data_IF_488774434952
#
_entry.id   IF_488774434952
#
_cell.length_a   1.000
_cell.length_b   1.000
_cell.length_c   1.000
_cell.angle_alpha   90.00
_cell.angle_beta   90.00
_cell.angle_gamma   90.00
#
_symmetry.space_group_name_H-M   'P 1'
#
loop_
_entity.id
_entity.type
_entity.pdbx_description
1 polymer ?
#
# COMPACT_ATOMS: atom_id res chain seq x y z
N UNK A 1 -8.14 17.84 16.25
CA UNK A 1 -8.65 17.23 14.63
C UNK A 1 -7.68 16.07 14.74
N UNK A 2 -7.91 14.78 15.16
CA UNK A 2 -6.58 13.31 15.10
C UNK A 2 -7.60 12.75 14.60
N UNK A 3 -7.06 12.70 13.19
CA UNK A 3 -7.95 11.78 11.84
C UNK A 3 -6.80 10.54 12.11
N UNK A 4 -7.76 8.90 12.47
CA UNK A 4 -6.86 8.26 12.60
C UNK A 4 -6.57 7.49 11.58
N UNK A 5 -5.47 7.16 11.02
CA UNK A 5 -4.78 5.70 9.82
C UNK A 5 -4.68 4.45 10.39
N UNK A 6 -5.82 3.90 10.05
CA UNK A 6 -5.70 2.50 9.67
C UNK A 6 -6.21 1.59 8.81
N UNK A 7 -4.49 0.84 8.69
CA UNK A 7 -4.18 0.03 7.53
C UNK A 7 -4.76 -1.46 8.18
N UNK A 8 -5.30 -2.13 7.75
CA UNK A 8 -5.49 -3.62 7.79
C UNK A 8 -4.26 -4.43 6.63
N UNK A 9 -3.41 -4.62 6.92
CA UNK A 9 -2.41 -5.19 6.69
C UNK A 9 -2.72 -7.17 6.40
N UNK A 10 -3.37 -7.09 4.60
CA UNK A 10 -2.96 -8.81 4.05
C UNK A 10 -1.65 -8.66 4.06
N UNK A 11 -1.50 -9.91 4.98
CA UNK A 11 -0.15 -10.18 5.07
C UNK A 11 0.74 -10.99 4.10
N UNK A 12 2.34 -10.85 3.96
CA UNK A 12 3.48 -11.65 3.95
C UNK A 12 3.73 -11.41 5.30
N UNK A 13 4.54 -12.46 5.95
CA UNK A 13 5.83 -12.09 7.01
C UNK A 13 7.02 -11.96 6.84
N UNK A 14 7.51 -10.90 7.27
CA UNK A 14 9.16 -10.89 7.23
C UNK A 14 9.52 -11.64 7.46
N UNK A 15 9.78 -13.02 6.47
CA UNK A 15 11.05 -13.42 6.69
C UNK A 15 12.43 -12.51 6.76
N UNK A 16 13.64 -13.16 7.06
CA UNK A 16 14.82 -11.82 7.59
C UNK A 16 15.73 -12.38 6.48
N UNK A 17 15.89 -11.50 5.59
CA UNK A 17 16.55 -10.55 4.06
C UNK A 17 18.29 -10.84 5.40
N UNK A 18 18.27 -12.22 4.84
CA UNK A 18 20.06 -12.34 4.43
C UNK A 18 20.01 -12.38 3.01
N UNK A 19 20.90 -11.66 2.73
CA UNK A 19 20.94 -11.34 1.05
C UNK A 19 22.26 -12.80 0.91
N UNK A 20 21.46 -13.69 -0.37
CA UNK A 20 22.70 -14.28 -0.81
C UNK A 20 23.62 -14.24 -1.89
N UNK A 21 24.72 -14.51 -1.61
CA UNK A 21 26.10 -14.15 -3.04
C UNK A 21 25.28 -14.47 -4.23
N UNK A 22 26.16 -13.69 -5.27
CA UNK A 22 25.76 -13.81 -6.56
C UNK A 22 26.86 -15.00 -7.11
N UNK A 23 26.03 -16.16 -7.41
CA UNK A 23 27.06 -16.80 -8.57
C UNK A 23 26.20 -18.36 -8.87
N UNK A 24 26.14 -18.15 -10.00
CA UNK A 24 26.13 -18.88 -11.56
C UNK A 24 24.62 -20.62 -11.49
N UNK A 25 23.92 -20.25 -12.44
CA UNK A 25 23.23 -21.86 -13.26
C UNK A 25 24.18 -22.48 -13.31
N UNK A 26 23.85 -23.60 -13.08
CA UNK A 26 22.24 -24.32 -14.12
C UNK A 26 21.48 -25.64 -13.54
N UNK A 27 20.41 -26.08 -13.80
CA UNK A 27 20.04 -26.88 -14.35
C UNK A 27 18.24 -27.02 -14.12
N UNK A 28 17.76 -27.10 -15.06
CA UNK A 28 16.34 -27.14 -15.63
C UNK A 28 15.48 -28.38 -14.85
N UNK A 29 14.27 -27.63 -14.52
CA UNK A 29 13.77 -28.93 -13.84
C UNK A 29 11.79 -28.08 -14.12
N UNK A 30 11.18 -29.09 -14.17
CA UNK A 30 9.76 -29.02 -14.45
C UNK A 30 9.27 -28.45 -13.71
N UNK A 31 7.83 -26.88 -14.33
CA UNK A 31 7.07 -26.60 -13.70
C UNK A 31 5.58 -27.48 -13.46
N UNK A 32 5.57 -28.42 -12.50
CA UNK A 32 4.86 -28.83 -11.72
C UNK A 32 3.55 -27.03 -11.16
N UNK A 33 2.86 -27.11 -11.86
CA UNK A 33 1.63 -26.09 -11.22
C UNK A 33 1.59 -26.10 -9.98
N UNK A 34 2.00 -24.57 -9.50
CA UNK A 34 1.72 -24.15 -8.16
C UNK A 34 0.49 -23.26 -8.10
N UNK A 35 -0.45 -24.03 -7.62
CA UNK A 35 -1.58 -23.44 -7.22
C UNK A 35 -1.42 -22.03 -6.96
N UNK A 36 -1.57 -20.80 -6.85
CA UNK A 36 -1.44 -19.62 -5.84
C UNK A 36 -2.23 -20.13 -4.27
N UNK A 37 -1.25 -20.10 -3.19
CA UNK A 37 -1.90 -20.35 -2.00
C UNK A 37 -3.16 -18.81 -1.69
N UNK A 38 -3.87 -19.71 -1.78
CA UNK A 38 -5.34 -19.09 -1.27
C UNK A 38 -4.51 -18.34 -0.32
N UNK A 39 -4.61 -16.93 -0.17
CA UNK A 39 -4.16 -16.19 1.27
C UNK A 39 -4.75 -16.67 2.39
N UNK A 40 -4.45 -17.25 3.39
CA UNK A 40 -5.07 -18.18 4.28
C UNK A 40 -5.16 -16.77 5.58
N UNK A 41 -6.76 -16.92 5.44
CA UNK A 41 -7.35 -15.94 6.47
C UNK A 41 -7.08 -16.17 7.85
N UNK A 42 -6.23 -16.08 8.01
CA UNK A 42 -5.55 -16.15 9.23
C UNK A 42 -5.22 -15.39 10.66
N UNK A 43 -5.75 -14.03 9.94
CA UNK A 43 -5.44 -12.32 10.46
C UNK A 43 -6.96 -12.90 11.41
N UNK A 44 -6.87 -12.79 13.06
CA UNK A 44 -7.61 -12.52 13.87
C UNK A 44 -8.98 -11.05 13.18
N UNK A 45 -10.09 -11.26 13.37
CA UNK A 45 -11.00 -10.26 12.97
C UNK A 45 -10.18 -9.00 13.66
N UNK A 46 -10.14 -7.93 13.12
CA UNK A 46 -9.43 -6.25 13.30
C UNK A 46 -10.45 -6.24 14.83
N UNK A 47 -10.35 -5.97 15.60
CA UNK A 47 -11.65 -5.55 16.67
C UNK A 47 -11.18 -3.13 17.04
N UNK A 48 -11.87 -2.46 16.55
CA UNK A 48 -11.51 -1.19 17.19
C UNK A 48 -11.03 -0.67 18.70
N UNK A 49 -10.56 0.14 19.11
CA UNK A 49 -10.43 0.11 20.46
C UNK A 49 -11.94 1.14 20.56
N UNK A 50 -12.93 0.75 21.62
CA UNK A 50 -13.84 1.59 22.10
C UNK A 50 -13.96 2.48 22.02
N UNK A 51 -12.77 3.70 22.97
CA UNK A 51 -12.51 5.08 23.49
C UNK A 51 -12.43 5.47 21.79
N UNK A 52 -11.70 5.17 20.88
CA UNK A 52 -11.51 5.76 19.48
C UNK A 52 -12.59 5.84 18.95
N UNK A 53 -13.43 4.82 18.56
CA UNK A 53 -14.73 4.48 17.81
C UNK A 53 -15.71 5.41 18.42
N UNK A 54 -15.56 5.52 19.70
CA UNK A 54 -17.00 6.01 20.05
C UNK A 54 -16.57 7.69 19.71
N UNK A 55 -15.44 8.27 19.20
CA UNK A 55 -14.43 9.56 19.19
C UNK A 55 -14.84 9.68 17.51
N UNK A 56 -14.46 8.63 17.04
CA UNK A 56 -14.73 8.92 15.34
C UNK A 56 -16.12 8.60 15.14
N UNK A 57 -17.33 8.10 15.50
CA UNK A 57 -18.56 7.90 15.71
C UNK A 57 -18.83 9.45 15.48
N UNK A 58 -18.48 10.27 16.44
CA UNK A 58 -19.17 11.58 16.90
C UNK A 58 -18.85 12.24 15.80
N UNK A 59 -17.34 11.87 15.04
CA UNK A 59 -17.04 12.90 13.75
C UNK A 59 -17.80 12.04 12.55
N UNK A 60 -18.24 10.88 12.60
CA UNK A 60 -19.12 10.28 11.92
C UNK A 60 -19.10 10.11 10.51
N UNK A 61 -17.70 10.29 9.90
CA UNK A 61 -17.22 10.00 8.79
C UNK A 61 -15.69 10.20 8.33
N UNK A 62 -15.22 9.02 7.73
CA UNK A 62 -13.54 9.56 7.45
C UNK A 62 -13.56 9.94 5.64
N UNK A 63 -12.49 10.47 5.33
CA UNK A 63 -12.37 10.70 4.19
C UNK A 63 -10.78 10.04 3.58
N UNK A 64 -11.08 9.55 2.79
CA UNK A 64 -9.66 8.81 2.55
C UNK A 64 -9.12 9.31 1.20
N UNK A 65 -8.31 8.69 0.78
CA UNK A 65 -7.64 9.26 -0.95
C UNK A 65 -6.60 8.64 -1.20
N UNK A 66 -6.79 8.17 -3.08
CA UNK A 66 -5.87 7.38 -3.76
C UNK A 66 -6.36 6.01 -2.94
N UNK A 67 -7.29 5.39 -2.42
CA UNK A 67 -7.45 4.18 -1.95
C UNK A 67 -8.64 3.60 -2.85
N UNK A 68 -8.14 2.89 -4.56
CA UNK A 68 -8.60 2.30 -5.40
C UNK A 68 -8.90 1.33 -4.72
N UNK A 69 -10.60 0.29 -4.67
CA UNK A 69 -11.08 -0.98 -4.13
C UNK A 69 -10.22 -2.15 -5.19
N UNK A 70 -9.53 -1.90 -6.39
CA UNK A 70 -8.66 -3.22 -6.63
C UNK A 70 -7.43 -3.29 -6.33
N UNK A 71 -6.56 -2.33 -5.29
CA UNK A 71 -5.10 -2.57 -5.05
C UNK A 71 -5.06 -2.86 -3.60
N UNK A 72 -4.17 -3.75 -3.52
CA UNK A 72 -4.33 -4.57 -2.20
C UNK A 72 -5.12 -4.76 -1.56
N UNK A 73 -6.54 -4.91 -1.91
CA UNK A 73 -7.74 -5.81 -1.12
C UNK A 73 -8.36 -4.22 -0.38
N UNK A 74 -8.10 -3.25 -0.66
CA UNK A 74 -8.91 -1.99 0.08
C UNK A 74 -10.04 -1.74 -0.20
N UNK A 75 -10.93 -2.40 -1.42
CA UNK A 75 -12.20 -2.53 -1.27
C UNK A 75 -12.84 -3.68 -0.16
N UNK A 76 -12.37 -4.58 0.39
CA UNK A 76 -12.53 -5.33 1.59
C UNK A 76 -12.38 -4.95 2.60
N UNK A 77 -11.01 -3.80 2.57
CA UNK A 77 -10.82 -3.21 3.86
C UNK A 77 -11.75 -1.97 4.10
N UNK A 78 -12.26 -1.43 3.15
CA UNK A 78 -13.19 -0.06 3.51
C UNK A 78 -14.53 -0.81 3.36
N UNK A 79 -15.16 -1.71 2.98
CA UNK A 79 -15.97 -2.58 3.41
C UNK A 79 -16.37 -3.02 4.64
N UNK A 80 -15.41 -3.58 5.22
CA UNK A 80 -15.14 -4.13 6.71
C UNK A 80 -15.19 -2.97 7.78
N UNK A 81 -14.10 -1.56 7.58
CA UNK A 81 -14.50 -0.97 8.34
C UNK A 81 -15.60 -0.06 8.47
N UNK A 82 -16.26 0.08 7.41
CA UNK A 82 -17.64 0.73 7.40
C UNK A 82 -18.63 -0.51 7.59
N UNK A 83 -18.50 -1.12 7.79
CA UNK A 83 -20.10 -2.30 8.88
C UNK A 83 -19.35 -2.37 10.52
N UNK A 84 -17.64 -2.64 10.27
CA UNK A 84 -17.56 -2.68 11.88
C UNK A 84 -17.87 -1.60 12.76
N UNK A 85 -17.02 -0.22 12.31
CA UNK A 85 -17.46 1.30 13.00
C UNK A 85 -18.52 1.91 12.75
N UNK A 86 -19.45 1.73 11.73
CA UNK A 86 -20.97 2.25 11.30
C UNK A 86 -20.44 3.91 10.71
N UNK A 87 -19.34 3.75 10.43
CA UNK A 87 -18.68 4.97 10.05
C UNK A 87 -19.35 5.38 8.22
N UNK A 88 -19.38 6.48 7.97
CA UNK A 88 -19.47 7.13 6.28
C UNK A 88 -17.94 6.89 5.83
N UNK A 89 -17.97 6.66 4.86
CA UNK A 89 -16.51 6.99 4.16
C UNK A 89 -16.79 8.01 2.65
N UNK A 90 -16.08 8.79 2.85
CA UNK A 90 -15.70 9.97 1.86
C UNK A 90 -14.51 9.59 0.83
N UNK A 91 -14.69 9.21 -0.21
CA UNK A 91 -13.35 8.87 -1.06
C UNK A 91 -13.15 9.25 -1.98
N UNK A 92 -12.02 9.86 -1.75
CA UNK A 92 -11.89 11.18 -3.11
C UNK A 92 -10.49 10.84 -4.01
N UNK A 93 -11.02 11.00 -5.05
CA UNK A 93 -10.04 10.43 -6.10
C UNK A 93 -9.28 8.98 -5.61
N UNK A 94 -9.54 7.93 -5.72
CA UNK A 94 -9.65 6.92 -5.77
C UNK A 94 -8.43 6.19 -6.79
N UNK A 95 -7.97 6.78 -7.77
CA UNK A 95 -7.38 6.68 -8.87
C UNK A 95 -6.01 7.30 -9.30
N UNK A 96 -6.02 8.19 -8.14
CA UNK A 96 -5.12 9.44 -7.51
C UNK A 96 -3.93 8.54 -7.22
N UNK A 97 -2.41 9.27 -7.77
CA UNK A 97 -1.37 9.09 -6.67
C UNK A 97 -0.40 9.63 -5.49
N UNK A 98 0.46 9.46 -5.38
CA UNK A 98 0.88 9.85 -3.80
C UNK A 98 0.94 11.31 -3.86
N UNK A 99 1.51 11.60 -5.20
CA UNK A 99 1.41 13.55 -5.36
C UNK A 99 0.31 13.98 -5.50
N UNK A 100 -0.90 13.46 -5.82
CA UNK A 100 -2.23 13.94 -5.97
C UNK A 100 -2.39 14.16 -4.45
N UNK A 101 -2.01 13.57 -3.75
CA UNK A 101 -2.49 13.33 -2.05
C UNK A 101 -1.60 14.11 -1.15
N UNK A 102 -0.64 14.31 -1.34
CA UNK A 102 0.89 15.26 -0.85
C UNK A 102 -0.08 16.75 -1.46
N UNK A 103 -0.69 16.98 -2.38
CA UNK A 103 -1.35 18.29 -3.16
C UNK A 103 -2.78 18.20 -2.12
N UNK A 104 -3.25 17.44 -2.18
CA UNK A 104 -4.83 17.48 -1.88
C UNK A 104 -4.81 18.01 -0.13
N UNK A 105 -3.44 17.74 0.76
CA UNK A 105 -3.40 18.28 1.62
C UNK A 105 -2.93 19.48 2.21
N UNK A 106 -2.01 19.94 1.28
CA UNK A 106 -1.69 21.06 0.97
C UNK A 106 -2.18 22.34 0.46
N UNK A 107 -3.65 21.82 -0.77
CA UNK A 107 -4.60 22.93 -1.05
C UNK A 107 -5.81 22.80 -0.10
N UNK A 108 -5.76 22.43 0.84
CA UNK A 108 -6.69 22.08 1.93
C UNK A 108 -6.44 22.05 3.12
N UNK A 109 -5.27 22.66 3.21
CA UNK A 109 -4.94 23.28 4.83
C UNK A 109 -5.78 24.36 5.62
N UNK A 110 -6.57 24.47 6.43
CA UNK A 110 -7.52 24.47 6.99
C UNK A 110 -9.15 24.69 6.84
N UNK A 111 -8.92 23.85 5.52
CA UNK A 111 -10.35 23.48 5.34
C UNK A 111 -11.17 22.77 5.80
N UNK A 112 -12.44 23.02 6.34
CA UNK A 112 -13.69 22.15 7.23
C UNK A 112 -14.25 21.11 6.79
N UNK A 113 -14.18 21.31 4.68
CA UNK A 113 -15.42 20.72 4.26
C UNK A 113 -14.46 19.22 3.51
N UNK A 114 -15.13 18.24 2.80
CA UNK A 114 -15.33 16.99 2.58
C UNK A 114 -13.97 17.07 1.21
N UNK A 115 -13.11 17.98 1.47
CA UNK A 115 -11.73 17.95 0.18
C UNK A 115 -10.68 17.75 1.24
N UNK A 116 -10.42 17.91 2.34
CA UNK A 116 -9.32 17.68 3.23
C UNK A 116 -8.82 15.65 3.40
N UNK A 117 -7.99 15.28 2.69
CA UNK A 117 -8.06 13.65 3.40
C UNK A 117 -7.91 13.60 4.26
N UNK A 118 -8.00 12.65 5.71
CA UNK A 118 -7.73 12.02 6.89
C UNK A 118 -6.92 10.99 6.69
N UNK A 119 -6.86 10.10 5.77
CA UNK A 119 -5.83 9.20 5.94
C UNK A 119 -5.26 9.59 3.94
N UNK A 120 -3.37 8.88 3.90
CA UNK A 120 -3.04 9.11 2.92
C UNK A 120 -2.74 7.79 2.70
N UNK A 121 -1.82 7.45 1.53
CA UNK A 121 -1.58 5.61 1.50
C UNK A 121 -0.50 6.13 0.43
N UNK A 122 1.04 6.47 0.71
CA UNK A 122 1.84 7.37 -0.10
C UNK A 122 3.08 6.21 -0.10
N UNK A 123 3.74 6.19 -1.81
CA UNK A 123 5.68 5.42 -1.37
C UNK A 123 5.86 6.04 -0.40
N UNK A 124 7.02 4.80 -0.36
CA UNK A 124 8.08 4.97 0.87
C UNK A 124 8.44 6.15 1.08
N UNK A 125 9.11 7.01 -0.03
CA UNK A 125 9.92 8.17 -0.01
C UNK A 125 9.02 9.74 0.03
N UNK A 126 7.74 9.74 -0.27
CA UNK A 126 6.94 10.77 0.64
C UNK A 126 6.44 10.76 1.67
N UNK A 127 6.66 10.10 2.97
CA UNK A 127 6.82 9.98 4.50
C UNK A 127 6.91 10.98 4.46
N UNK A 128 8.87 10.91 4.46
CA UNK A 128 9.86 11.80 5.42
C UNK A 128 9.79 13.09 4.60
N UNK A 129 9.40 13.41 3.29
CA UNK A 129 8.88 15.28 2.77
C UNK A 129 7.73 15.44 3.27
N UNK A 130 6.46 14.55 3.56
CA UNK A 130 5.04 14.92 4.13
C UNK A 130 5.82 15.69 5.95
N UNK A 131 6.48 14.36 6.12
CA UNK A 131 6.78 15.30 7.52
C UNK A 131 7.77 16.48 7.58
N UNK A 132 8.73 16.44 6.76
CA UNK A 132 9.57 18.12 6.76
C UNK A 132 8.55 18.88 6.16
N UNK A 133 6.69 18.99 5.76
CA UNK A 133 6.50 19.83 5.20
C UNK A 133 5.40 20.17 6.30
N UNK A 134 5.55 19.24 7.01
CA UNK A 134 3.90 19.59 8.71
C UNK A 134 3.22 18.97 7.80
N UNK A 135 2.86 17.90 6.78
CA UNK A 135 1.33 17.73 6.42
C UNK A 135 0.84 16.38 6.89
N UNK A 136 1.35 15.68 7.97
CA UNK A 136 1.07 14.49 8.90
C UNK A 136 1.56 14.81 10.15
N UNK A 137 0.42 14.15 10.90
CA UNK A 137 0.82 14.18 12.28
C UNK A 137 1.27 12.36 13.10
N UNK A 138 1.96 12.44 13.74
CA UNK A 138 2.67 11.31 14.37
C UNK A 138 1.27 10.56 15.11
N UNK A 139 1.20 9.41 14.36
CA UNK A 139 0.62 7.92 15.32
C UNK A 139 0.96 7.10 15.32
N UNK A 140 1.14 6.54 16.66
CA UNK A 140 1.52 4.90 16.56
C UNK A 140 1.02 4.08 16.81
N UNK A 141 0.61 2.93 16.14
CA UNK A 141 -0.67 2.08 15.71
C UNK A 141 -0.88 1.17 17.16
N UNK A 142 -1.24 0.47 17.37
CA UNK A 142 -1.21 -0.73 18.56
C UNK A 142 -0.33 -1.56 18.48
N UNK A 143 0.24 -2.10 17.17
CA UNK A 143 1.07 -2.86 16.76
C UNK A 143 2.33 -2.13 16.61
N UNK A 144 2.82 -1.17 16.84
CA UNK A 144 4.14 -0.30 16.67
C UNK A 144 4.98 -0.81 16.85
N UNK A 145 5.27 -1.77 18.09
CA UNK A 145 6.71 -2.38 18.47
C UNK A 145 7.23 -4.01 17.65
N UNK A 146 5.87 -3.76 16.84
CA UNK A 146 5.91 -5.33 16.00
C UNK A 146 6.25 -4.49 14.39
N UNK A 147 6.74 -3.61 13.68
CA UNK A 147 7.16 -2.84 12.81
C UNK A 147 8.68 -2.69 12.90
N UNK A 148 9.12 -3.22 11.75
CA UNK A 148 11.03 -3.05 12.15
C UNK A 148 11.28 -1.34 11.72
N UNK A 149 12.59 -1.10 12.77
CA UNK A 149 12.99 0.29 12.65
C UNK A 149 12.92 0.82 11.25
N UNK A 150 13.38 0.11 10.06
CA UNK A 150 14.03 0.09 8.85
C UNK A 150 12.94 0.91 7.72
N UNK A 151 11.25 0.23 8.46
CA UNK A 151 9.79 0.87 7.96
C UNK A 151 9.33 1.78 8.71
N UNK A 152 9.75 2.33 9.71
CA UNK A 152 8.90 3.17 10.24
C UNK A 152 9.65 4.78 10.46
N UNK A 153 9.01 5.57 10.88
CA UNK A 153 9.44 6.63 11.32
C UNK A 153 9.48 6.94 12.78
N UNK A 154 11.12 7.16 13.71
CA UNK A 154 10.99 6.41 15.58
C UNK A 154 9.91 7.62 15.87
N UNK A 155 9.12 8.42 15.86
CA UNK A 155 8.35 9.55 16.39
C UNK A 155 6.77 9.55 15.89
N UNK A 156 6.67 8.62 14.91
CA UNK A 156 5.61 8.12 14.36
C UNK A 156 4.53 8.87 13.52
N UNK A 157 5.61 9.46 12.76
CA UNK A 157 4.97 10.35 11.56
C UNK A 157 4.35 9.52 10.74
N UNK A 158 5.11 8.20 10.16
CA UNK A 158 4.82 7.60 9.38
C UNK A 158 5.35 6.06 9.17
N UNK A 159 4.82 5.08 8.67
CA UNK A 159 5.45 4.11 8.83
C UNK A 159 4.51 3.09 7.49
N UNK A 160 5.64 1.51 7.28
CA UNK A 160 5.25 0.74 6.28
C UNK A 160 3.94 0.05 6.40
N UNK A 161 2.82 0.34 5.79
CA UNK A 161 1.42 -1.32 6.02
C UNK A 161 1.87 -1.97 4.93
N UNK A 162 2.39 -2.05 4.02
CA UNK A 162 2.89 -3.42 3.31
C UNK A 162 3.87 -3.20 2.65
N UNK A 163 4.45 -3.80 1.81
CA UNK A 163 6.20 -3.48 1.22
C UNK A 163 5.06 -4.74 -0.17
N UNK A 164 5.69 -4.35 -1.57
CA UNK A 164 5.44 -5.10 -2.87
C UNK A 164 7.05 -5.20 -3.38
N UNK A 165 7.26 -5.92 -4.55
CA UNK A 165 8.84 -5.87 -4.88
C UNK A 165 8.31 -6.13 -6.51
N UNK A 166 8.84 -5.14 -7.49
CA UNK A 166 8.51 -5.33 -8.51
C UNK A 166 9.26 -6.66 -9.13
N UNK A 167 7.98 -7.07 -10.11
CA UNK A 167 8.48 -8.38 -10.62
C UNK A 167 7.57 -8.32 -12.05
N UNK A 168 7.59 -9.16 -13.11
CA UNK A 168 7.27 -9.00 -14.34
C UNK A 168 6.19 -9.81 -14.05
N UNK A 169 4.91 -9.19 -14.85
CA UNK A 169 3.86 -9.81 -14.98
C UNK A 169 3.56 -10.06 -16.62
N UNK A 170 3.86 -11.48 -17.24
CA UNK A 170 3.68 -11.98 -18.16
C UNK A 170 2.26 -12.70 -18.75
N UNK A 171 1.81 -11.92 -19.95
CA UNK A 171 0.86 -12.57 -20.69
C UNK A 171 1.24 -13.90 -21.17
N UNK A 172 1.49 -14.89 -20.77
CA UNK A 172 2.35 -16.37 -21.33
C UNK A 172 0.81 -17.02 -23.12
N UNK A 173 0.10 -16.12 -22.73
CA UNK A 173 -0.75 -16.86 -24.39
C UNK A 173 0.17 -16.02 -25.61
N UNK A 174 1.02 -14.65 -25.39
CA UNK A 174 1.61 -13.84 -26.06
C UNK A 174 2.89 -13.91 -25.79
N UNK A 175 3.52 -14.06 -25.01
CA UNK A 175 5.21 -14.12 -24.51
C UNK A 175 5.47 -15.44 -24.26
N UNK A 176 6.43 -16.50 -25.35
CA UNK A 176 6.26 -17.97 -25.13
C UNK A 176 7.48 -17.82 -23.92
N UNK A 177 8.45 -17.44 -24.67
CA UNK A 177 9.61 -17.16 -24.44
C UNK A 177 9.61 -16.07 -23.12
N UNK A 178 9.29 -16.41 -21.57
CA UNK A 178 9.38 -16.03 -20.29
C UNK A 178 10.94 -14.65 -20.13
N UNK A 179 10.58 -13.29 -20.31
CA UNK A 179 11.61 -13.44 -19.43
C UNK A 179 12.19 -13.26 -18.26
N UNK A 180 13.94 -13.77 -17.49
CA UNK A 180 13.99 -14.14 -16.38
C UNK A 180 14.41 -13.16 -15.31
N UNK A 181 15.24 -11.72 -16.40
CA UNK A 181 15.82 -11.19 -16.11
C UNK A 181 15.33 -9.57 -16.89
N UNK A 182 15.64 -8.77 -15.48
CA UNK A 182 15.61 -6.98 -16.57
C UNK A 182 16.47 -6.91 -17.87
N UNK A 183 17.47 -7.24 -18.10
CA UNK A 183 18.35 -7.37 -19.00
C UNK A 183 17.58 -8.15 -20.46
N UNK A 184 16.52 -9.09 -20.27
CA UNK A 184 16.15 -9.93 -21.30
C UNK A 184 15.20 -8.54 -21.68
N UNK A 185 14.25 -7.86 -21.30
CA UNK A 185 13.50 -7.31 -21.85
C UNK A 185 14.25 -5.94 -23.13
N UNK A 186 15.60 -5.89 -23.14
CA UNK A 186 16.27 -5.24 -24.26
C UNK A 186 16.39 -5.80 -25.43
N UNK A 187 15.81 -7.44 -25.22
CA UNK A 187 16.16 -8.37 -26.93
C UNK A 187 15.37 -7.84 -27.50
N UNK A 188 15.65 -8.37 -28.92
CA UNK A 188 14.72 -7.83 -29.75
C UNK A 188 13.67 -8.39 -29.87
N UNK A 189 13.00 -9.73 -29.19
CA UNK A 189 11.86 -10.46 -29.11
C UNK A 189 10.93 -9.71 -28.28
N UNK A 190 11.37 -9.27 -27.48
CA UNK A 190 10.32 -7.89 -26.66
C UNK A 190 10.37 -6.60 -26.74
N UNK A 191 10.32 -5.89 -27.76
CA UNK A 191 10.21 -4.57 -28.63
C UNK A 191 8.68 -5.11 -29.11
N UNK A 192 8.11 -4.27 -28.38
CA UNK A 192 6.97 -3.05 -28.40
C UNK A 192 5.87 -4.20 -27.70
N UNK A 193 6.21 -5.22 -26.28
CA UNK A 193 5.80 -5.64 -26.12
C UNK A 193 5.86 -5.52 -24.29
N UNK A 194 6.44 -4.32 -24.09
CA UNK A 194 6.67 -3.93 -22.45
C UNK A 194 5.95 -2.73 -22.61
N UNK A 195 4.86 -2.85 -21.37
CA UNK A 195 4.19 -1.83 -21.08
C UNK A 195 4.21 -1.76 -19.01
N UNK A 196 3.68 -0.49 -19.08
CA UNK A 196 4.17 -0.06 -17.71
C UNK A 196 2.60 0.26 -17.48
N UNK A 197 2.16 -0.04 -16.25
CA UNK A 197 0.88 0.34 -15.54
C UNK A 197 1.25 1.95 -15.33
N UNK A 198 0.97 2.65 -15.95
CA UNK A 198 0.87 4.50 -15.33
C UNK A 198 2.19 4.84 -15.59
N UNK A 199 2.39 6.44 -15.54
CA UNK A 199 3.53 6.80 -15.06
C UNK A 199 4.21 6.80 -13.72
N UNK A 200 5.66 5.88 -14.13
CA UNK A 200 6.64 5.40 -12.72
C UNK A 200 7.36 7.25 -12.22
N UNK A 201 7.08 8.24 -12.81
CA UNK A 201 7.53 9.18 -12.25
C UNK A 201 6.49 10.15 -11.05
N UNK A 202 5.53 10.06 -11.26
CA UNK A 202 4.59 10.16 -10.74
C UNK A 202 3.53 9.71 -9.82
N UNK A 203 4.05 8.70 -9.83
CA UNK A 203 3.51 7.58 -8.43
C UNK A 203 4.02 7.28 -7.60
#
# INVERSE_FOLDING_TARGET
MAALALVAAACSSPGAATAPPAASAPGASASTGAASPAASSGAAAWVPDPTKLAAAKTEGKLTTIALPHSWCGYGDALSTFKTVTGLTLNELNPDGGSGDEINAIKNNKGNTGNQAPDVIDVGLSFGPSAKKDGLIQPYKVPTWDTIPDTAKDPDGSWYGDYYGVLAFEVNTAVVTNEPKDWSDLLKPDYKGQVALAGDPTVS
#
